data_IF_903486022794
#
_entry.id   IF_903486022794
#
_cell.length_a   1.000
_cell.length_b   1.000
_cell.length_c   1.000
_cell.angle_alpha   90.00
_cell.angle_beta   90.00
_cell.angle_gamma   90.00
#
_symmetry.space_group_name_H-M   'P 1'
#
loop_
_entity.id
_entity.type
_entity.pdbx_description
1 polymer ?
#
# COMPACT_ATOMS: atom_id res chain seq x y z
N UNK A 1 19.00 -9.22 28.90
CA UNK A 1 18.94 -9.42 27.90
C UNK A 1 17.80 -9.84 27.08
N UNK A 2 17.18 -8.77 26.76
CA UNK A 2 15.83 -8.54 26.15
C UNK A 2 15.64 -8.86 24.79
N UNK A 3 15.40 -10.43 24.65
CA UNK A 3 14.94 -10.65 22.31
C UNK A 3 13.73 -11.57 22.55
N UNK A 4 12.87 -10.62 22.48
CA UNK A 4 11.61 -11.10 22.51
C UNK A 4 10.48 -9.85 22.19
N UNK A 5 10.73 -9.04 21.16
CA UNK A 5 10.21 -7.73 20.85
C UNK A 5 10.08 -7.18 19.55
N UNK A 6 10.65 -8.20 18.41
CA UNK A 6 10.82 -7.80 17.05
C UNK A 6 9.77 -8.38 15.99
N UNK A 7 9.26 -9.58 16.10
CA UNK A 7 8.11 -10.56 16.13
C UNK A 7 6.89 -9.91 16.45
N UNK A 8 6.43 -9.64 17.55
CA UNK A 8 4.73 -8.85 17.78
C UNK A 8 4.48 -7.79 16.84
N UNK A 9 5.29 -6.93 16.30
CA UNK A 9 5.16 -5.53 15.73
C UNK A 9 4.97 -5.63 14.29
N UNK A 10 5.60 -6.68 13.82
CA UNK A 10 4.76 -6.98 11.98
C UNK A 10 4.15 -7.99 11.96
N UNK A 11 3.91 -8.12 13.12
CA UNK A 11 2.16 -9.55 13.02
C UNK A 11 1.26 -8.43 13.52
N UNK A 12 1.22 -7.44 14.26
CA UNK A 12 0.19 -7.00 14.70
C UNK A 12 0.07 -5.58 13.67
N UNK A 13 1.21 -5.80 12.99
CA UNK A 13 0.82 -4.15 11.71
C UNK A 13 -0.49 -4.50 11.03
N UNK A 14 -0.60 -6.11 10.38
CA UNK A 14 -1.55 -6.35 9.60
C UNK A 14 -2.91 -6.10 10.12
N UNK A 15 -2.97 -6.17 11.43
CA UNK A 15 -4.43 -5.90 11.89
C UNK A 15 -4.54 -4.59 11.87
N UNK A 16 -3.65 -3.45 12.64
CA UNK A 16 -3.81 -2.16 12.36
C UNK A 16 -4.03 -1.69 11.11
N UNK A 17 -3.74 -1.62 10.13
CA UNK A 17 -3.75 -1.67 8.30
C UNK A 17 -5.00 -2.03 8.12
N UNK A 18 -5.60 -3.24 8.49
CA UNK A 18 -6.82 -3.66 8.11
C UNK A 18 -8.08 -2.59 9.05
N UNK A 19 -7.82 -2.17 10.59
CA UNK A 19 -8.91 -1.39 11.31
C UNK A 19 -8.55 0.08 10.79
N UNK A 20 -7.47 0.47 10.28
CA UNK A 20 -7.98 1.72 9.62
C UNK A 20 -8.06 1.58 8.00
N UNK A 21 -8.30 0.92 7.32
CA UNK A 21 -9.01 0.50 6.16
C UNK A 21 -10.01 0.76 5.69
N UNK A 22 -10.71 0.14 7.04
CA UNK A 22 -12.49 0.89 7.31
C UNK A 22 -12.81 2.04 7.18
N UNK A 23 -12.19 2.80 7.80
CA UNK A 23 -12.31 4.81 7.33
C UNK A 23 -11.72 5.48 6.76
N UNK A 24 -11.92 5.48 5.51
CA UNK A 24 -11.66 6.28 4.33
C UNK A 24 -11.41 7.63 4.45
N UNK A 25 -12.03 8.43 5.39
CA UNK A 25 -12.05 9.59 5.73
C UNK A 25 -10.74 10.15 6.13
N UNK A 26 -9.52 9.78 6.44
CA UNK A 26 -8.30 10.05 6.65
C UNK A 26 -7.51 9.82 5.80
N UNK A 27 -7.36 8.67 5.00
CA UNK A 27 -6.43 8.22 3.82
C UNK A 27 -7.14 7.27 2.91
N UNK A 28 -6.68 6.61 1.72
CA UNK A 28 -7.13 5.39 1.51
C UNK A 28 -5.38 4.44 0.89
N UNK A 29 -5.50 3.19 1.54
CA UNK A 29 -4.26 2.31 1.43
C UNK A 29 -4.79 1.65 -0.26
N UNK A 30 -4.04 2.52 -1.16
CA UNK A 30 -4.11 1.91 -2.81
C UNK A 30 -2.66 1.06 -3.33
N UNK A 31 -3.04 0.24 -3.85
CA UNK A 31 -1.78 -0.67 -3.94
C UNK A 31 -1.85 -0.85 -5.49
N UNK A 32 -0.55 -1.01 -5.72
CA UNK A 32 -0.59 -1.13 -7.68
C UNK A 32 0.31 -2.71 -7.68
N UNK A 33 -0.48 -3.59 -8.31
CA UNK A 33 -0.08 -4.94 -8.96
C UNK A 33 1.35 -4.90 -9.47
N UNK A 34 2.49 -5.83 -8.95
CA UNK A 34 3.69 -5.67 -9.71
C UNK A 34 4.44 -7.03 -9.52
N UNK A 35 5.05 -7.38 -10.44
CA UNK A 35 6.07 -8.79 -9.98
C UNK A 35 6.25 -9.03 -9.16
N UNK A 36 7.83 -7.93 -8.09
CA UNK A 36 8.08 -7.87 -6.50
C UNK A 36 7.98 -6.41 -6.48
N UNK A 37 8.59 -6.73 -5.02
CA UNK A 37 8.32 -5.41 -4.00
C UNK A 37 9.67 -4.50 -4.72
N UNK A 38 10.91 -4.97 -5.73
CA UNK A 38 12.04 -4.31 -5.91
C UNK A 38 11.41 -3.81 -6.94
N UNK A 39 10.75 -4.59 -7.57
CA UNK A 39 10.45 -3.91 -9.23
C UNK A 39 9.34 -2.58 -8.91
N UNK A 40 8.28 -2.62 -7.66
CA UNK A 40 7.87 -1.96 -7.05
C UNK A 40 8.43 -0.46 -6.48
N UNK A 41 9.43 -0.67 -6.05
CA UNK A 41 10.28 0.61 -5.25
C UNK A 41 11.30 0.76 -6.32
N UNK A 42 11.62 0.41 -7.15
CA UNK A 42 12.20 0.99 -8.61
C UNK A 42 11.25 1.89 -9.17
N UNK A 43 10.00 1.83 -8.90
CA UNK A 43 8.81 2.51 -9.53
C UNK A 43 8.81 1.87 -11.29
N UNK A 44 8.75 0.88 -11.66
CA UNK A 44 8.44 0.20 -12.76
C UNK A 44 7.48 -0.05 -12.70
N UNK A 45 6.16 -0.24 -11.91
CA UNK A 45 4.85 -0.17 -12.22
C UNK A 45 4.00 0.36 -11.71
N UNK A 46 4.99 2.22 -11.89
CA UNK A 46 4.03 3.44 -11.45
C UNK A 46 3.35 4.19 -12.87
N UNK A 47 3.35 3.34 -13.96
CA UNK A 47 3.06 4.26 -15.21
C UNK A 47 1.59 4.21 -15.45
N UNK A 48 0.67 4.07 -14.31
CA UNK A 48 -0.97 4.25 -14.69
C UNK A 48 -1.54 2.81 -15.65
N UNK A 49 -0.18 2.20 -15.96
CA UNK A 49 -1.26 1.08 -16.80
C UNK A 49 -1.07 -0.36 -16.04
N UNK A 50 -0.65 -0.72 -14.53
CA UNK A 50 -0.90 -1.88 -13.57
C UNK A 50 -2.21 -1.80 -12.89
N UNK A 51 -2.56 -2.58 -12.76
CA UNK A 51 -3.96 -2.61 -11.74
C UNK A 51 -3.80 -2.01 -10.37
N UNK A 52 -4.28 -1.48 -9.87
CA UNK A 52 -4.64 -0.47 -8.66
C UNK A 52 -5.46 -1.22 -7.81
N UNK A 53 -5.62 -1.69 -6.33
CA UNK A 53 -6.78 -2.56 -5.72
C UNK A 53 -6.38 -1.85 -4.35
N UNK A 54 -7.44 -1.24 -3.88
CA UNK A 54 -7.00 -0.98 -2.33
C UNK A 54 -7.15 -1.80 -1.37
N UNK A 55 -6.38 -1.92 -0.14
CA UNK A 55 -5.69 -2.62 0.64
C UNK A 55 -7.02 -3.08 1.89
N UNK A 56 -7.18 -4.03 2.45
CA UNK A 56 -8.16 -4.34 3.67
C UNK A 56 -9.71 -4.12 3.34
N UNK A 57 -10.63 -4.01 4.06
CA UNK A 57 -11.90 -4.34 3.92
C UNK A 57 -12.63 -3.46 2.85
N UNK A 58 -12.04 -2.52 1.87
CA UNK A 58 -12.40 -1.95 0.64
C UNK A 58 -12.18 -3.31 -0.40
N UNK A 59 -11.49 -3.90 0.02
CA UNK A 59 -10.86 -4.85 -1.51
C UNK A 59 -11.61 -5.53 -1.87
N UNK A 60 -11.43 -5.61 -3.30
CA UNK A 60 -12.42 -5.72 -4.46
C UNK A 60 -11.79 -7.02 -5.66
N UNK A 61 -12.41 -7.97 -5.97
CA UNK A 61 -11.88 -8.77 -6.55
C UNK A 61 -11.65 -8.25 -8.09
N UNK A 62 -10.71 -8.04 -8.96
CA UNK A 62 -10.45 -7.97 -10.20
C UNK A 62 -10.44 -9.19 -11.22
N UNK A 63 -11.19 -8.31 -12.16
CA UNK A 63 -12.19 -9.59 -12.99
C UNK A 63 -10.43 -10.11 -13.90
N UNK A 64 -10.53 -11.19 -14.53
CA UNK A 64 -9.41 -11.73 -15.39
C UNK A 64 -7.94 -11.74 -14.63
N UNK A 65 -7.48 -11.28 -13.48
CA UNK A 65 -6.24 -11.25 -12.86
C UNK A 65 -6.02 -12.86 -12.42
N UNK A 66 -4.71 -13.15 -12.25
CA UNK A 66 -3.97 -14.19 -12.09
C UNK A 66 -4.53 -14.19 -10.42
N UNK A 67 -5.29 -15.48 -9.58
CA UNK A 67 -5.73 -15.55 -8.16
C UNK A 67 -4.22 -14.60 -7.36
N UNK A 68 -2.40 -15.62 -8.18
CA UNK A 68 -1.67 -15.10 -7.10
C UNK A 68 -1.05 -14.17 -7.43
N UNK A 69 -1.62 -12.84 -8.17
CA UNK A 69 -1.32 -11.69 -8.29
C UNK A 69 -0.63 -10.82 -7.21
N UNK A 70 0.00 -10.16 -7.11
CA UNK A 70 0.56 -9.11 -5.62
C UNK A 70 0.46 -7.95 -5.93
N UNK A 71 0.32 -7.42 -5.08
CA UNK A 71 -0.35 -5.73 -5.10
C UNK A 71 1.02 -5.24 -3.83
N UNK A 72 1.11 -3.68 -3.87
CA UNK A 72 2.51 -3.78 -3.21
C UNK A 72 1.60 -2.05 -2.88
N UNK A 73 2.10 -1.57 -2.10
CA UNK A 73 1.94 -0.22 -1.25
C UNK A 73 3.07 0.18 -0.12
N UNK A 74 3.28 1.26 0.16
CA UNK A 74 4.10 2.08 1.28
C UNK A 74 3.26 2.43 2.06
N UNK A 75 3.55 2.28 3.16
CA UNK A 75 2.95 2.49 4.55
C UNK A 75 3.69 3.49 5.40
N UNK A 76 3.44 4.81 5.79
CA UNK A 76 4.20 5.55 6.81
C UNK A 76 4.24 4.75 8.47
N UNK A 77 5.24 4.96 8.63
CA UNK A 77 5.90 4.42 10.52
C UNK A 77 4.61 4.83 11.52
N UNK A 78 3.40 5.86 11.27
CA UNK A 78 2.81 6.54 12.62
C UNK A 78 0.92 7.02 11.15
N UNK A 79 0.31 6.51 12.41
CA UNK A 79 -0.85 7.36 11.36
C UNK A 79 -1.02 8.89 10.95
N UNK A 80 -1.42 8.89 9.72
CA UNK A 80 -2.55 7.51 8.65
C UNK A 80 -0.85 6.83 8.29
N UNK A 81 -1.30 5.90 8.58
CA UNK A 81 -0.29 4.94 8.04
C UNK A 81 -0.05 4.68 6.23
N UNK A 82 -1.42 5.06 5.93
CA UNK A 82 -1.54 4.88 4.04
C UNK A 82 -0.26 6.07 3.94
N UNK A 83 0.25 5.94 2.33
CA UNK A 83 0.58 6.66 1.67
C UNK A 83 -0.31 7.64 0.73
N UNK A 84 -0.74 8.98 0.73
CA UNK A 84 -1.66 8.72 -0.56
C UNK A 84 -0.37 9.53 -1.35
N UNK A 85 -0.48 9.50 -2.21
CA UNK A 85 0.85 10.38 -3.80
C UNK A 85 0.17 11.90 -3.35
N UNK A 86 1.02 12.69 -2.85
CA UNK A 86 0.64 14.09 -3.22
C UNK A 86 1.40 13.31 -4.34
N UNK A 87 0.21 13.89 -5.28
CA UNK A 87 0.97 14.34 -6.57
C UNK A 87 0.88 16.33 -6.18
N UNK A 88 2.26 16.41 -6.07
CA UNK A 88 2.64 18.26 -6.18
C UNK A 88 2.72 18.07 -7.75
N UNK A 89 2.00 18.90 -8.62
CA UNK A 89 2.02 18.98 -9.75
C UNK A 89 3.37 20.00 -9.80
N UNK A 90 4.41 19.41 -10.18
CA UNK A 90 5.59 19.98 -10.24
C UNK A 90 5.46 21.04 -11.19
N UNK A 91 5.79 22.58 -10.46
CA UNK A 91 5.31 23.78 -10.42
C UNK A 91 6.65 23.78 -11.47
N UNK A 92 6.11 23.96 -12.83
CA UNK A 92 7.19 24.14 -13.76
C UNK A 92 6.57 25.45 -14.26
N UNK A 93 7.01 26.70 -13.96
CA UNK A 93 6.45 28.18 -13.82
C UNK A 93 7.70 28.64 -13.67
N UNK A 94 8.93 28.83 -14.66
CA UNK A 94 9.73 29.85 -14.81
C UNK A 94 9.37 30.74 -15.55
#
# INVERSE_FOLDING_TARGET
>A
PDSLYTGSCNHRASLTYFLESINKTKCIFLSTMCSNYNDFLDGLCSNGSFPMAEMGLPAKPILGLDPKSKFYLQTNVFEPYCIEDEYEPTDHST
#
